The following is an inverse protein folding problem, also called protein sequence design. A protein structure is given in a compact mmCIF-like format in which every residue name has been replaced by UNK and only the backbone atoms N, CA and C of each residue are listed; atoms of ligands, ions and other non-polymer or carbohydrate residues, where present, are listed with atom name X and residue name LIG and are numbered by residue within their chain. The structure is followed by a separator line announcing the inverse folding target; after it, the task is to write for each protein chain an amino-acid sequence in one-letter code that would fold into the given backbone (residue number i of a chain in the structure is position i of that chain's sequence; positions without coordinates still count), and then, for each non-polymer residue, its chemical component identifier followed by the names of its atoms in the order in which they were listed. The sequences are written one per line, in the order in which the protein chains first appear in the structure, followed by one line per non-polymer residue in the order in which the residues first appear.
data_IF_120902607769
#
_entry.id   IF_120902607769
#
_cell.length_a   1.000
_cell.length_b   1.000
_cell.length_c   1.000
_cell.angle_alpha   90.00
_cell.angle_beta   90.00
_cell.angle_gamma   90.00
#
_symmetry.space_group_name_H-M   'P 1'
#
loop_
_entity.id
_entity.type
_entity.pdbx_description
1 polymer ?
#
# COMPACT_ATOMS: atom_id res chain seq x y z
N UNK A 1 -5.62 -6.26 -3.82
CA UNK A 1 -3.78 -6.68 -3.58
C UNK A 1 -3.65 -6.13 -2.42
N UNK A 2 -2.59 -6.61 -1.65
CA UNK A 2 -1.84 -6.78 -0.29
C UNK A 2 -0.67 -7.18 -0.24
N UNK A 3 0.31 -5.94 0.67
CA UNK A 3 1.89 -6.33 0.74
C UNK A 3 2.05 -8.00 0.81
N UNK A 4 2.77 -8.31 0.19
CA UNK A 4 3.19 -9.47 0.83
C UNK A 4 4.25 -9.66 1.85
N UNK A 5 4.27 -10.25 3.67
CA UNK A 5 4.59 -10.41 4.34
C UNK A 5 5.89 -11.26 4.21
N UNK A 6 5.58 -12.32 4.17
CA UNK A 6 6.60 -13.44 3.94
C UNK A 6 6.61 -14.19 5.21
N UNK A 7 7.67 -14.19 5.41
CA UNK A 7 8.23 -15.01 6.67
C UNK A 7 7.20 -14.21 8.05
N UNK A 8 6.78 -13.22 7.44
CA UNK A 8 5.63 -13.04 9.10
C UNK A 8 4.05 -13.50 8.32
N UNK A 9 4.03 -13.77 8.00
CA UNK A 9 2.89 -14.08 7.37
C UNK A 9 1.84 -14.99 8.17
N UNK A 10 0.89 -14.89 8.99
CA UNK A 10 0.39 -15.61 9.72
C UNK A 10 0.84 -15.40 10.99
N UNK A 11 1.84 -14.91 11.56
CA UNK A 11 2.69 -14.49 13.00
C UNK A 11 2.21 -13.96 13.71
N UNK A 12 2.06 -13.50 15.04
CA UNK A 12 1.73 -12.98 15.71
C UNK A 12 2.53 -11.29 16.25
N UNK A 13 2.00 -9.95 15.54
CA UNK A 13 2.12 -8.93 15.67
C UNK A 13 3.02 -8.70 17.33
N UNK A 14 2.72 -8.47 18.10
CA UNK A 14 3.58 -8.12 19.43
C UNK A 14 4.66 -9.29 19.99
N UNK A 15 4.42 -10.35 19.16
CA UNK A 15 5.69 -11.52 19.51
C UNK A 15 6.84 -11.30 18.29
N UNK A 16 6.65 -10.62 17.28
CA UNK A 16 7.26 -10.57 16.25
C UNK A 16 8.21 -9.14 16.72
N UNK A 17 7.73 -8.50 17.10
CA UNK A 17 7.99 -6.92 17.40
C UNK A 17 8.79 -7.26 18.50
N UNK A 18 8.80 -8.40 19.49
CA UNK A 18 9.23 -8.39 20.76
C UNK A 18 10.65 -9.11 20.63
N UNK A 19 10.79 -10.08 19.36
CA UNK A 19 11.84 -10.78 18.92
C UNK A 19 12.86 -9.80 18.18
N UNK A 20 11.76 -9.08 17.30
CA UNK A 20 12.74 -7.78 16.29
C UNK A 20 12.13 -6.56 16.50
N UNK A 21 12.32 -5.91 17.62
CA UNK A 21 12.26 -4.53 18.08
C UNK A 21 12.72 -3.69 16.58
N UNK A 22 14.20 -3.57 16.65
CA UNK A 22 14.44 -3.10 15.77
C UNK A 22 13.90 -2.92 14.09
N UNK A 23 13.78 -4.03 13.50
CA UNK A 23 13.66 -4.27 12.21
C UNK A 23 11.75 -4.39 12.20
N UNK A 24 11.16 -4.91 12.92
CA UNK A 24 10.01 -4.92 12.76
C UNK A 24 9.41 -3.66 12.86
N UNK A 25 9.84 -2.48 12.83
CA UNK A 25 9.12 -1.30 12.50
C UNK A 25 9.21 -0.91 11.60
N UNK A 26 10.43 -0.97 10.79
CA UNK A 26 10.90 -0.66 9.36
C UNK A 26 10.11 -2.11 8.41
N UNK A 27 9.78 -2.82 8.97
CA UNK A 27 9.31 -3.77 8.04
C UNK A 27 7.68 -3.26 7.98
N UNK A 28 6.89 -3.41 9.31
CA UNK A 28 5.96 -3.32 9.42
C UNK A 28 5.35 -1.52 8.53
N UNK A 29 6.43 -0.43 8.32
CA UNK A 29 6.12 0.81 8.15
C UNK A 29 7.10 1.62 7.02
N UNK A 30 7.97 0.64 6.75
CA UNK A 30 9.37 1.61 6.19
C UNK A 30 9.17 1.15 4.74
N UNK A 31 9.28 2.56 3.99
CA UNK A 31 8.85 2.53 2.63
C UNK A 31 9.55 1.49 1.84
N UNK A 32 10.72 1.23 2.18
CA UNK A 32 11.85 0.55 1.19
C UNK A 32 12.53 -0.76 2.15
N UNK A 33 12.08 -1.43 3.61
CA UNK A 33 12.13 -2.26 4.00
C UNK A 33 11.11 -3.46 3.82
N UNK A 34 11.58 -4.19 3.00
CA UNK A 34 10.89 -5.98 3.01
C UNK A 34 10.81 -6.75 4.57
N UNK A 35 9.69 -7.50 4.66
CA UNK A 35 10.06 -8.47 5.66
C UNK A 35 10.79 -9.04 4.88
N UNK A 36 11.77 -10.35 5.61
CA UNK A 36 12.09 -11.50 4.94
C UNK A 36 11.46 -12.62 4.39
N UNK A 37 11.75 -12.80 3.40
CA UNK A 37 10.97 -13.35 2.03
C UNK A 37 9.60 -12.58 1.68
N UNK A 38 9.67 -11.38 1.92
CA UNK A 38 8.02 -10.69 1.72
C UNK A 38 8.51 -9.39 0.58
N UNK A 39 8.05 -8.01 0.84
CA UNK A 39 7.58 -6.94 -0.66
C UNK A 39 7.76 -6.09 0.70
N UNK A 40 8.49 -4.65 0.23
CA UNK A 40 8.47 -3.66 0.35
C UNK A 40 7.21 -2.65 0.12
N UNK A 41 6.77 -1.63 0.81
CA UNK A 41 6.28 -0.81 0.16
C UNK A 41 6.19 -0.27 -1.16
N UNK A 42 7.60 0.29 -1.24
CA UNK A 42 7.83 0.50 -2.65
C UNK A 42 7.29 -0.32 -4.09
N UNK A 43 7.96 -1.53 -3.66
CA UNK A 43 7.50 -2.73 -4.86
C UNK A 43 6.20 -2.75 -4.58
N UNK A 44 5.50 -2.67 -3.48
CA UNK A 44 3.87 -2.76 -3.83
C UNK A 44 3.16 -1.49 -4.52
N UNK A 45 4.05 -0.53 -4.62
CA UNK A 45 3.56 1.16 -5.82
C UNK A 45 3.92 0.75 -6.67
N UNK A 46 4.74 0.18 -7.26
CA UNK A 46 5.21 -0.46 -8.41
C UNK A 46 4.28 -0.89 -9.07
N UNK A 47 3.88 -2.29 -8.84
CA UNK A 47 2.76 -2.69 -9.29
C UNK A 47 1.18 -2.41 -9.06
N UNK A 48 1.03 -1.39 -7.98
CA UNK A 48 -0.22 -0.97 -8.04
C UNK A 48 -0.46 0.47 -9.03
N UNK A 49 1.02 1.19 -9.46
CA UNK A 49 1.09 2.12 -10.38
C UNK A 49 0.43 1.48 -11.12
N UNK A 50 1.67 0.63 -12.05
CA UNK A 50 1.61 -0.16 -13.31
C UNK A 50 0.10 -0.25 -13.44
N UNK A 51 -0.47 -0.97 -12.49
CA UNK A 51 -2.24 -1.39 -12.64
C UNK A 51 -3.33 -0.13 -12.62
N UNK A 52 -2.81 0.96 -12.10
CA UNK A 52 -3.60 2.51 -12.22
C UNK A 52 -3.39 3.21 -13.85
N UNK A 53 -2.22 2.82 -14.13
CA UNK A 53 -1.31 3.33 -15.14
C UNK A 53 -2.62 2.50 -16.26
N UNK A 54 -2.54 1.55 -16.28
CA UNK A 54 -3.33 0.60 -17.33
C UNK A 54 -4.63 0.95 -17.21
N UNK A 55 -5.00 0.86 -16.21
CA UNK A 55 -6.94 1.12 -15.65
C UNK A 55 -6.90 2.87 -16.15
N UNK A 56 -6.32 3.53 -15.85
CA UNK A 56 -6.24 5.17 -16.68
C UNK A 56 -6.39 4.91 -17.96
N UNK A 57 -5.43 4.40 -18.85
CA UNK A 57 -5.01 4.43 -20.01
C UNK A 57 -6.55 3.99 -21.07
N UNK A 58 -7.60 3.37 -20.37
CA UNK A 58 -8.45 2.37 -20.59
C UNK A 58 -9.44 3.53 -20.38
N UNK A 59 -9.87 4.22 -19.49
CA UNK A 59 -10.56 5.21 -19.67
C UNK A 59 -11.46 5.97 -20.33
N UNK A 60 -12.87 6.11 -20.65
CA UNK A 60 -13.24 7.24 -21.40
C UNK A 60 -14.09 7.93 -20.74
N UNK A 61 -14.96 8.70 -21.45
CA UNK A 61 -15.59 10.19 -20.88
C UNK A 61 -16.79 9.50 -20.72
N UNK A 62 -17.18 9.87 -19.13
CA UNK A 62 -18.08 9.21 -17.99
C UNK A 62 -18.01 7.47 -17.90
N UNK A 63 -17.25 7.22 -18.29
CA UNK A 63 -16.62 5.45 -17.31
C UNK A 63 -16.62 6.14 -15.63
N UNK A 64 -16.99 5.22 -14.77
CA UNK A 64 -16.89 5.10 -12.91
C UNK A 64 -16.39 3.95 -12.78
N UNK A 65 -15.60 4.06 -12.49
CA UNK A 65 -14.17 2.93 -11.94
C UNK A 65 -14.39 2.92 -10.80
N UNK A 66 -15.10 1.19 -9.72
CA UNK A 66 -14.54 1.46 -8.58
C UNK A 66 -13.56 0.71 -8.34
N UNK A 67 -12.94 0.56 -7.10
CA UNK A 67 -11.47 0.26 -6.61
C UNK A 67 -11.36 -0.56 -5.31
N UNK A 68 -11.73 -1.52 -5.27
CA UNK A 68 -11.53 -2.14 -3.77
C UNK A 68 -10.88 -2.63 -3.35
N UNK A 69 -9.23 -1.99 -2.40
CA UNK A 69 -8.30 -2.72 -1.82
C UNK A 69 -7.90 -2.68 -0.79
N UNK A 70 -6.78 -3.35 -0.78
CA UNK A 70 -6.43 -3.21 1.01
C UNK A 70 -5.52 -2.06 1.49
N UNK A 71 -4.87 -1.75 2.66
CA UNK A 71 -4.87 -0.52 3.61
C UNK A 71 -2.88 -0.34 2.13
N UNK A 72 -1.84 -1.34 1.86
CA UNK A 72 -0.94 -1.19 1.81
C UNK A 72 -0.64 -0.72 0.06
N UNK A 73 -2.16 -1.24 -0.42
CA UNK A 73 -2.57 -1.25 -1.99
C UNK A 73 -3.09 0.56 -2.63
N UNK A 74 -4.31 0.78 -1.18
CA UNK A 74 -4.73 2.01 -1.73
C UNK A 74 -3.62 3.05 -0.93
N UNK A 75 -2.79 3.30 -0.19
CA UNK A 75 -1.70 3.97 -0.33
C UNK A 75 -1.34 4.51 -1.53
N UNK A 76 -0.31 4.12 -2.03
CA UNK A 76 -0.13 4.24 -3.31
C UNK A 76 -1.07 5.23 -4.50
N UNK A 77 -2.23 4.39 -4.23
CA UNK A 77 -3.43 4.98 -5.40
C UNK A 77 -3.50 6.39 -4.90
N UNK A 78 -3.91 6.38 -3.48
CA UNK A 78 -3.93 7.69 -3.09
C UNK A 78 -3.20 8.68 -3.22
N UNK A 79 -1.58 8.00 -3.06
CA UNK A 79 -0.23 8.98 -3.04
C UNK A 79 -0.52 9.43 -4.51
N UNK A 80 -0.79 8.77 -5.39
CA UNK A 80 -1.16 8.99 -6.73
C UNK A 80 -2.06 10.87 -7.14
N UNK A 81 -3.43 10.53 -6.56
CA UNK A 81 -4.12 11.27 -6.87
C UNK A 81 -4.20 12.41 -5.85
N UNK A 82 -3.39 12.36 -4.35
CA UNK A 82 -2.98 13.41 -4.01
C UNK A 82 -1.72 14.22 -4.01
N UNK A 83 -1.43 13.78 -5.07
CA UNK A 83 0.59 14.00 -4.92
C UNK A 83 0.90 13.59 -3.52
N UNK A 84 1.22 13.19 -2.93
CA UNK A 84 1.78 12.81 -2.00
C UNK A 84 3.35 12.19 -1.94
N UNK A 85 3.46 12.46 -0.72
CA UNK A 85 5.22 12.27 -0.79
C UNK A 85 5.62 10.83 0.09
N UNK A 86 6.77 10.17 -0.36
CA UNK A 86 7.05 8.39 0.71
C UNK A 86 6.72 8.77 1.79
N UNK A 87 7.01 10.04 2.39
CA UNK A 87 6.51 10.16 3.98
C UNK A 87 5.10 10.23 4.00
N UNK A 88 4.37 10.65 3.72
CA UNK A 88 3.01 10.82 3.71
C UNK A 88 1.94 9.71 3.65
N UNK A 89 2.41 9.07 2.80
CA UNK A 89 1.89 7.93 2.30
C UNK A 89 2.33 6.65 3.54
N UNK A 90 3.27 6.72 3.85
CA UNK A 90 3.74 5.59 4.82
C UNK A 90 3.01 6.65 6.27
N UNK A 91 3.01 7.31 6.58
CA UNK A 91 2.57 7.88 8.06
C UNK A 91 0.92 7.46 7.90
N UNK A 92 0.17 7.80 6.39
CA UNK A 92 -0.98 7.65 6.29
C UNK A 92 -2.28 6.69 6.70
N UNK A 93 -2.72 6.77 7.51
CA UNK A 93 -3.89 5.37 8.48
C UNK A 93 -5.53 5.67 7.38
N UNK A 94 -5.71 4.82 7.44
CA UNK A 94 -7.14 4.49 6.61
C UNK A 94 -8.37 4.40 7.27
N UNK A 95 -9.26 5.15 7.43
CA UNK A 95 -10.69 4.68 7.87
C UNK A 95 -11.33 3.33 7.20
N UNK A 96 -11.62 2.30 7.87
CA UNK A 96 -12.51 1.35 7.12
C UNK A 96 -13.88 1.98 6.82
N UNK A 97 -13.79 1.78 5.27
CA UNK A 97 -15.23 1.39 4.71
C UNK A 97 -15.81 3.35 4.55
N UNK A 98 -13.91 3.78 4.11
CA UNK A 98 -14.43 5.29 3.68
C UNK A 98 -14.23 5.21 2.28
N UNK A 99 -14.98 5.53 1.30
CA UNK A 99 -14.87 6.27 -0.13
C UNK A 99 -13.96 7.11 -0.41
N UNK A 100 -13.47 6.97 -1.39
CA UNK A 100 -12.56 8.34 -2.09
C UNK A 100 -12.59 8.48 -3.21
N UNK A 101 -13.02 9.93 -3.90
CA UNK A 101 -13.53 9.97 -5.20
C UNK A 101 -12.43 11.31 -5.18
N UNK A 102 -12.12 10.76 -7.16
CA UNK A 102 -11.36 11.55 -7.43
C UNK A 102 -12.29 11.99 -8.93
N UNK A 103 -11.55 12.62 -10.21
CA UNK A 103 -11.76 13.22 -11.44
C UNK A 103 -10.48 13.03 -12.18
N UNK A 104 -10.31 12.81 -13.24
CA UNK A 104 -9.32 12.18 -14.04
C UNK A 104 -10.07 12.82 -15.19
#
# INVERSE_FOLDING_TARGET
MERDYGDLTGKNKKETERLFPKEYPLWHRGYNSPPPNGESLKQVEERVLEFLKEVLANLRQNDVILISACGNSLRPIRKYFEKMTDMQMVSFEHERGKIYEYSV
#
